data_IF_187899016677
#
_entry.id   IF_187899016677
#
_cell.length_a   1.000
_cell.length_b   1.000
_cell.length_c   1.000
_cell.angle_alpha   90.00
_cell.angle_beta   90.00
_cell.angle_gamma   90.00
#
_symmetry.space_group_name_H-M   'P 1'
#
loop_
_entity.id
_entity.type
_entity.pdbx_description
1 polymer ?
#
# COMPACT_ATOMS: atom_id res chain seq x y z
N UNK A 1 -13.57 -80.56 62.17
CA UNK A 1 -14.10 -79.43 61.38
C UNK A 1 -13.77 -77.97 61.27
N UNK A 2 -13.28 -77.85 59.74
CA UNK A 2 -13.17 -76.50 59.49
C UNK A 2 -13.09 -76.63 57.90
N UNK A 3 -13.77 -76.67 57.13
CA UNK A 3 -14.10 -76.01 55.86
C UNK A 3 -13.62 -74.30 56.06
N UNK A 4 -13.07 -73.93 54.75
CA UNK A 4 -12.67 -73.71 53.38
C UNK A 4 -12.02 -72.80 52.87
N UNK A 5 -11.87 -73.10 51.58
CA UNK A 5 -11.83 -71.55 50.39
C UNK A 5 -10.73 -71.13 50.61
N UNK A 6 -9.86 -70.22 49.21
CA UNK A 6 -10.16 -69.55 47.92
C UNK A 6 -9.21 -68.46 48.50
N UNK A 7 -8.32 -67.25 47.94
CA UNK A 7 -8.56 -67.88 45.92
C UNK A 7 -7.56 -66.68 45.60
N UNK A 8 -6.99 -66.87 44.13
CA UNK A 8 -6.46 -65.66 43.13
C UNK A 8 -6.82 -64.59 43.02
N UNK A 9 -6.26 -63.87 43.18
CA UNK A 9 -5.84 -62.06 41.87
C UNK A 9 -4.77 -61.41 42.56
N UNK A 10 -4.08 -60.96 41.89
CA UNK A 10 -3.59 -60.87 40.65
C UNK A 10 -4.02 -59.36 39.71
N UNK A 11 -3.63 -58.36 39.49
CA UNK A 11 -3.86 -57.61 38.37
C UNK A 11 -4.99 -56.30 39.24
N UNK A 12 -4.56 -54.76 39.15
CA UNK A 12 -4.31 -54.30 37.87
C UNK A 12 -3.49 -52.78 37.76
N UNK A 13 -2.68 -52.22 36.88
CA UNK A 13 -2.02 -50.82 36.98
C UNK A 13 -3.28 -49.99 36.80
N UNK A 14 -2.76 -48.66 36.56
CA UNK A 14 -3.10 -47.70 35.83
C UNK A 14 -4.71 -47.16 35.43
N UNK A 15 -4.95 -46.15 36.53
CA UNK A 15 -5.90 -45.40 36.34
C UNK A 15 -6.08 -43.66 36.32
N UNK A 16 -5.10 -42.87 35.83
CA UNK A 16 -4.91 -42.21 35.76
C UNK A 16 -5.93 -41.04 34.84
N UNK A 17 -7.54 -41.05 35.67
CA UNK A 17 -8.46 -40.38 35.00
C UNK A 17 -8.39 -39.04 35.36
N UNK A 18 -8.25 -37.67 33.90
CA UNK A 18 -8.04 -36.53 34.52
C UNK A 18 -10.15 -36.31 34.93
N UNK A 19 -9.82 -35.11 36.56
CA UNK A 19 -11.38 -34.83 36.90
C UNK A 19 -12.13 -34.46 35.88
N UNK A 20 -13.62 -34.36 35.68
CA UNK A 20 -14.41 -33.47 34.72
C UNK A 20 -14.40 -31.72 35.41
N UNK A 21 -13.50 -31.13 36.16
CA UNK A 21 -13.30 -30.10 36.52
C UNK A 21 -11.89 -29.62 35.74
N UNK A 22 -10.79 -30.77 35.68
CA UNK A 22 -9.81 -30.57 34.76
C UNK A 22 -10.11 -30.11 33.59
N UNK A 23 -11.65 -31.09 32.50
CA UNK A 23 -11.48 -31.42 31.58
C UNK A 23 -11.90 -30.19 31.09
N UNK A 24 -13.44 -28.99 31.82
CA UNK A 24 -13.41 -28.12 31.47
C UNK A 24 -12.38 -26.92 31.90
N UNK A 25 -11.61 -26.98 32.57
CA UNK A 25 -10.74 -25.76 32.44
C UNK A 25 -9.22 -26.02 30.96
N UNK A 26 -9.39 -27.17 30.59
CA UNK A 26 -8.42 -27.02 29.76
C UNK A 26 -8.83 -27.08 28.25
N UNK A 27 -10.29 -27.19 28.17
CA UNK A 27 -10.99 -26.30 27.03
C UNK A 27 -10.91 -25.14 26.95
N UNK A 28 -11.05 -24.37 28.10
CA UNK A 28 -11.31 -22.94 28.08
C UNK A 28 -9.97 -22.21 27.64
N UNK A 29 -9.08 -22.91 27.87
CA UNK A 29 -7.71 -22.37 28.18
C UNK A 29 -7.16 -22.48 26.65
N UNK A 30 -7.65 -23.52 25.84
CA UNK A 30 -7.67 -24.28 24.50
C UNK A 30 -8.63 -23.16 23.38
N UNK A 31 -9.59 -22.56 23.66
CA UNK A 31 -10.72 -21.57 23.33
C UNK A 31 -9.89 -20.50 23.12
N UNK A 32 -9.31 -20.02 24.17
CA UNK A 32 -8.60 -18.88 24.25
C UNK A 32 -7.02 -18.79 23.20
N UNK A 33 -6.26 -19.64 23.52
CA UNK A 33 -5.08 -19.75 23.15
C UNK A 33 -5.66 -19.69 21.47
N UNK A 34 -6.82 -20.51 20.82
CA UNK A 34 -7.00 -20.38 19.82
C UNK A 34 -7.08 -19.39 18.89
N UNK A 35 -8.34 -18.14 19.96
CA UNK A 35 -8.45 -16.93 19.37
C UNK A 35 -7.07 -16.28 19.42
N UNK A 36 -6.11 -15.90 20.07
CA UNK A 36 -5.30 -15.27 20.50
C UNK A 36 -4.02 -15.28 19.33
N UNK A 37 -4.29 -16.77 18.88
CA UNK A 37 -3.28 -17.22 17.67
C UNK A 37 -3.48 -16.68 16.20
N UNK A 38 -5.47 -17.28 16.22
CA UNK A 38 -5.75 -16.60 15.14
C UNK A 38 -5.83 -15.33 14.88
N UNK A 39 -5.99 -13.90 15.95
CA UNK A 39 -5.69 -12.83 16.22
C UNK A 39 -4.43 -12.51 15.51
N UNK A 40 -3.58 -12.94 15.95
CA UNK A 40 -1.27 -13.00 15.57
C UNK A 40 -1.54 -13.38 14.17
N UNK A 41 -1.91 -14.10 13.53
CA UNK A 41 -2.38 -14.60 11.95
C UNK A 41 -2.84 -13.48 10.82
N UNK A 42 -3.76 -13.18 11.52
CA UNK A 42 -4.47 -12.16 11.13
C UNK A 42 -3.83 -10.79 10.97
N UNK A 43 -3.00 -10.19 11.95
CA UNK A 43 -2.04 -8.72 12.25
C UNK A 43 -1.17 -9.21 11.64
N UNK A 44 -0.34 -9.97 11.02
CA UNK A 44 0.98 -10.76 10.43
C UNK A 44 0.31 -10.76 9.22
N UNK A 45 -0.47 -10.88 7.99
CA UNK A 45 -1.27 -11.03 7.21
C UNK A 45 -1.23 -9.44 6.54
N UNK A 46 -2.52 -8.55 7.52
CA UNK A 46 -2.14 -7.29 7.19
C UNK A 46 -1.24 -6.81 7.66
N UNK A 47 0.00 -6.76 8.24
CA UNK A 47 1.33 -6.26 7.97
C UNK A 47 1.88 -6.42 6.74
N UNK A 48 1.91 -7.75 6.34
CA UNK A 48 2.50 -8.35 4.73
C UNK A 48 1.58 -7.38 3.88
N UNK A 49 0.19 -7.22 3.72
CA UNK A 49 -0.31 -6.64 2.76
C UNK A 49 -0.03 -4.84 2.79
N UNK A 50 -0.28 -4.93 3.97
CA UNK A 50 0.32 -3.40 3.59
C UNK A 50 1.78 -2.90 3.07
N UNK A 51 2.70 -3.94 3.86
CA UNK A 51 3.78 -3.55 3.21
C UNK A 51 4.48 -3.76 2.05
N UNK A 52 3.31 -4.31 1.05
CA UNK A 52 3.49 -4.78 -0.08
C UNK A 52 2.50 -3.64 -1.01
N UNK A 53 1.56 -3.28 -0.42
CA UNK A 53 1.30 -2.19 -1.35
C UNK A 53 1.88 -0.95 -1.10
N UNK A 54 2.55 -0.43 0.41
CA UNK A 54 3.64 0.37 0.27
C UNK A 54 4.88 0.31 -0.76
N UNK A 55 5.38 -0.84 -0.98
CA UNK A 55 6.25 -1.35 -1.89
C UNK A 55 5.79 -0.86 -3.37
N UNK A 56 4.75 -1.15 -3.82
CA UNK A 56 4.08 -0.93 -5.17
C UNK A 56 3.63 -0.20 -5.66
N UNK A 57 3.39 0.95 -4.15
CA UNK A 57 3.14 2.30 -4.25
C UNK A 57 4.68 3.52 -4.31
N UNK A 58 5.38 2.33 -3.72
CA UNK A 58 6.69 3.24 -4.43
C UNK A 58 7.35 3.55 -5.21
N UNK A 59 7.51 1.82 -6.21
CA UNK A 59 7.50 1.63 -7.37
C UNK A 59 6.52 2.26 -8.59
N UNK A 60 5.36 2.54 -7.97
CA UNK A 60 4.67 3.50 -9.11
C UNK A 60 4.83 4.45 -9.08
N UNK A 61 5.18 5.55 -7.97
CA UNK A 61 5.48 6.92 -8.15
C UNK A 61 7.11 6.58 -9.00
N UNK A 62 8.15 5.71 -8.60
CA UNK A 62 9.43 5.79 -9.48
C UNK A 62 8.99 5.91 -10.66
N UNK A 63 8.35 5.45 -11.00
CA UNK A 63 7.94 5.03 -12.86
C UNK A 63 7.10 6.32 -13.10
N UNK A 64 6.35 6.96 -12.32
CA UNK A 64 5.93 8.02 -12.73
C UNK A 64 7.24 9.40 -13.19
N UNK A 65 8.35 9.18 -11.95
CA UNK A 65 9.06 9.54 -12.04
C UNK A 65 10.04 9.88 -13.22
N UNK A 66 10.26 8.29 -13.51
CA UNK A 66 10.57 8.38 -14.60
C UNK A 66 10.52 8.55 -15.66
N UNK A 67 9.20 8.69 -15.98
CA UNK A 67 8.01 9.07 -17.06
C UNK A 67 8.40 10.70 -16.96
N UNK A 68 8.25 11.44 -16.10
CA UNK A 68 8.29 12.71 -15.77
C UNK A 68 10.06 12.87 -16.53
N UNK A 69 11.03 12.35 -16.15
CA UNK A 69 12.34 12.57 -16.49
C UNK A 69 12.57 12.32 -17.79
N UNK A 70 12.05 11.35 -18.33
CA UNK A 70 11.82 11.34 -19.85
C UNK A 70 11.13 12.47 -20.55
N UNK A 71 9.79 12.84 -20.17
CA UNK A 71 9.21 13.90 -20.82
C UNK A 71 10.20 15.62 -20.49
N UNK A 72 10.95 15.57 -19.63
CA UNK A 72 11.92 16.31 -19.52
C UNK A 72 13.20 16.46 -20.46
N UNK A 73 13.58 15.26 -20.58
CA UNK A 73 14.62 14.89 -21.96
C UNK A 73 14.13 15.31 -22.77
N UNK A 74 13.18 14.70 -23.49
CA UNK A 74 12.51 15.44 -24.44
C UNK A 74 12.17 16.63 -24.78
N UNK A 75 11.32 17.36 -23.78
CA UNK A 75 11.61 18.72 -23.84
C UNK A 75 13.13 19.68 -23.98
N UNK A 76 14.08 18.91 -23.50
CA UNK A 76 15.70 19.94 -23.28
C UNK A 76 16.21 19.44 -24.79
N UNK A 77 15.69 18.51 -25.27
CA UNK A 77 16.62 18.04 -26.66
C UNK A 77 16.08 19.14 -27.96
N UNK A 78 14.59 19.64 -27.52
CA UNK A 78 14.28 20.66 -28.03
C UNK A 78 15.34 22.28 -28.15
N UNK A 79 14.53 22.77 -29.56
CA UNK A 79 15.27 24.16 -29.65
C UNK A 79 15.06 25.20 -28.46
N UNK A 80 15.66 25.99 -27.90
CA UNK A 80 15.29 27.07 -26.75
C UNK A 80 14.15 27.45 -26.86
N UNK A 81 13.61 27.80 -27.92
CA UNK A 81 12.33 28.40 -28.33
C UNK A 81 11.21 27.37 -27.95
N UNK A 82 11.01 25.85 -28.14
CA UNK A 82 10.42 24.94 -27.40
C UNK A 82 10.34 25.08 -26.40
N UNK A 83 11.76 24.67 -25.73
CA UNK A 83 12.24 24.16 -24.17
C UNK A 83 11.26 25.24 -23.64
N UNK A 84 11.30 26.76 -23.91
CA UNK A 84 10.33 28.11 -23.46
C UNK A 84 9.28 27.61 -23.12
N UNK A 85 8.23 27.23 -24.48
CA UNK A 85 7.10 27.29 -24.11
C UNK A 85 6.17 26.08 -23.15
N UNK A 86 7.62 25.08 -22.66
CA UNK A 86 7.08 24.16 -21.16
C UNK A 86 7.69 25.09 -20.51
N UNK A 87 6.28 25.11 -18.99
CA UNK A 87 6.20 25.81 -18.28
C UNK A 87 6.88 24.80 -16.98
N UNK A 88 5.91 23.66 -17.08
CA UNK A 88 6.06 22.57 -15.47
C UNK A 88 5.84 21.17 -16.46
N UNK A 89 6.71 20.27 -16.00
CA UNK A 89 6.14 19.01 -15.91
C UNK A 89 6.77 18.07 -14.86
N UNK A 90 4.97 17.27 -14.73
CA UNK A 90 4.75 16.41 -13.88
C UNK A 90 4.40 14.61 -13.94
N UNK A 91 5.32 14.12 -13.01
CA UNK A 91 4.80 12.74 -13.29
C UNK A 91 3.33 11.96 -12.51
N UNK A 92 2.67 11.30 -12.84
CA UNK A 92 1.25 10.91 -11.75
C UNK A 92 1.20 9.32 -12.14
N UNK A 93 0.98 8.53 -10.66
CA UNK A 93 0.87 7.26 -10.75
C UNK A 93 -0.92 7.46 -9.93
N UNK A 94 -1.30 6.46 -10.29
CA UNK A 94 -2.77 5.59 -9.57
C UNK A 94 -2.87 4.71 -9.22
N UNK A 95 -2.69 4.35 -8.17
CA UNK A 95 -2.38 3.03 -7.58
C UNK A 95 -3.78 1.71 -7.55
N UNK A 96 -4.97 2.29 -8.38
CA UNK A 96 -6.23 1.20 -8.39
C UNK A 96 -5.34 1.06 -9.55
N UNK A 97 -5.67 1.63 -10.76
CA UNK A 97 -5.08 1.06 -12.30
C UNK A 97 -3.78 0.47 -12.32
N UNK A 98 -2.80 1.15 -11.13
CA UNK A 98 -1.59 0.97 -11.70
C UNK A 98 -0.95 1.43 -12.59
N UNK A 99 -1.52 2.81 -13.43
CA UNK A 99 -1.01 3.37 -14.40
C UNK A 99 -0.19 4.45 -13.65
N UNK A 100 0.21 5.01 -15.33
CA UNK A 100 1.65 6.48 -14.95
C UNK A 100 1.17 7.12 -16.13
N UNK A 101 1.21 8.21 -15.67
CA UNK A 101 0.83 9.65 -16.89
C UNK A 101 2.11 10.58 -16.61
N UNK A 102 2.20 11.28 -17.44
CA UNK A 102 2.75 12.49 -17.62
C UNK A 102 1.70 14.05 -18.03
N UNK A 103 2.04 14.92 -17.08
CA UNK A 103 1.25 16.35 -17.42
C UNK A 103 2.49 17.34 -17.64
N UNK A 104 2.62 18.54 -18.98
CA UNK A 104 3.52 18.86 -19.47
C UNK A 104 2.86 20.38 -19.85
N UNK A 105 3.14 21.25 -18.63
CA UNK A 105 1.98 22.40 -19.07
C UNK A 105 2.56 23.25 -20.00
N UNK A 106 1.77 23.58 -21.44
CA UNK A 106 2.80 24.56 -22.49
C UNK A 106 2.15 25.93 -22.21
N UNK A 107 2.66 27.03 -22.39
CA UNK A 107 2.02 28.08 -22.43
C UNK A 107 1.12 28.37 -24.12
N UNK A 108 0.34 29.24 -23.28
CA UNK A 108 -0.53 29.59 -24.54
C UNK A 108 -1.63 28.40 -24.40
N UNK A 109 -1.01 26.90 -23.89
CA UNK A 109 -2.91 26.31 -24.22
C UNK A 109 -2.93 25.85 -22.73
N UNK A 110 -3.87 25.33 -22.82
CA UNK A 110 -5.01 24.47 -21.62
C UNK A 110 -5.14 25.94 -20.95
N UNK A 111 -5.63 26.62 -20.77
CA UNK A 111 -6.29 27.64 -20.12
C UNK A 111 -6.88 27.45 -18.99
N UNK A 112 -6.07 27.81 -17.63
CA UNK A 112 -6.72 27.33 -16.38
C UNK A 112 -6.55 26.17 -15.47
N UNK A 113 -5.87 25.59 -16.66
CA UNK A 113 -5.15 23.89 -15.97
C UNK A 113 -3.77 24.01 -15.76
N UNK A 114 -3.36 23.49 -14.56
CA UNK A 114 -2.14 22.96 -14.14
C UNK A 114 -1.33 21.82 -14.66
N UNK A 115 -0.16 21.28 -14.39
CA UNK A 115 0.32 19.76 -15.39
C UNK A 115 -0.52 18.94 -14.17
N UNK A 116 -0.57 18.74 -13.46
CA UNK A 116 -0.97 18.14 -12.15
C UNK A 116 -2.69 17.63 -13.16
N UNK A 117 -3.19 18.95 -13.30
CA UNK A 117 -4.69 18.64 -14.01
C UNK A 117 -4.27 18.06 -15.50
N UNK A 118 -2.94 18.09 -16.14
CA UNK A 118 -2.83 17.47 -17.24
C UNK A 118 -2.88 15.43 -17.47
N UNK A 119 -1.86 15.53 -16.33
CA UNK A 119 -1.62 14.19 -15.83
C UNK A 119 -2.93 13.28 -15.10
N UNK A 120 -3.59 13.91 -14.53
CA UNK A 120 -4.71 13.11 -14.14
C UNK A 120 -5.74 12.89 -15.32
N UNK A 121 -6.19 13.52 -16.00
CA UNK A 121 -6.38 13.65 -17.07
C UNK A 121 -6.29 12.37 -18.39
N UNK A 122 -5.01 12.79 -18.28
CA UNK A 122 -4.16 11.33 -18.65
C UNK A 122 -3.98 10.02 -18.19
N UNK A 123 -4.44 9.85 -16.82
CA UNK A 123 -4.98 8.91 -16.24
C UNK A 123 -6.21 8.11 -16.54
N UNK A 124 -7.10 9.17 -17.31
CA UNK A 124 -8.51 9.24 -17.35
C UNK A 124 -9.46 9.75 -15.88
N UNK A 125 -9.00 10.71 -15.56
CA UNK A 125 -9.87 11.44 -14.62
C UNK A 125 -10.07 10.31 -13.09
N UNK A 126 -9.08 9.68 -12.85
CA UNK A 126 -9.53 8.87 -11.55
C UNK A 126 -9.86 9.83 -10.24
N UNK A 127 -10.59 9.52 -8.90
CA UNK A 127 -10.85 10.36 -7.88
C UNK A 127 -9.54 10.75 -7.27
N UNK A 128 -9.25 12.10 -7.41
CA UNK A 128 -8.49 13.35 -7.28
C UNK A 128 -6.91 12.87 -6.35
N UNK A 129 -7.98 12.66 -4.69
CA UNK A 129 -6.99 12.03 -3.82
C UNK A 129 -6.61 10.83 -3.64
N UNK A 130 -6.55 9.82 -4.73
CA UNK A 130 -5.55 8.84 -4.53
C UNK A 130 -4.78 8.55 -6.08
N UNK A 131 -4.43 10.03 -6.71
CA UNK A 131 -3.45 9.95 -7.43
C UNK A 131 -1.91 10.38 -6.69
N UNK A 132 -1.20 9.81 -7.02
CA UNK A 132 0.29 10.18 -6.26
C UNK A 132 0.80 10.87 -7.47
N UNK A 133 1.10 12.06 -7.40
CA UNK A 133 2.08 13.20 -7.89
C UNK A 133 3.42 13.22 -7.44
N UNK A 134 4.50 12.99 -8.80
CA UNK A 134 6.04 13.47 -8.23
C UNK A 134 6.09 14.69 -8.17
N UNK A 135 7.54 15.40 -7.87
CA UNK A 135 7.32 16.89 -7.90
C UNK A 135 7.26 17.46 -9.33
N UNK A 136 6.95 18.63 -9.29
CA UNK A 136 6.25 19.69 -10.38
C UNK A 136 8.16 20.59 -10.67
N UNK A 137 8.20 19.94 -11.90
CA UNK A 137 10.11 20.41 -12.33
C UNK A 137 9.60 21.51 -13.70
N UNK A 138 10.15 22.67 -13.96
CA UNK A 138 10.44 23.52 -14.68
C UNK A 138 11.61 23.11 -15.15
N UNK A 139 11.46 22.56 -16.95
CA UNK A 139 12.21 22.37 -18.17
C UNK A 139 13.81 23.11 -17.90
N UNK A 140 13.54 24.65 -17.82
CA UNK A 140 14.41 25.24 -17.94
C UNK A 140 15.45 25.65 -16.95
N UNK A 141 15.17 25.51 -15.87
CA UNK A 141 15.85 26.01 -14.49
C UNK A 141 16.10 24.55 -13.84
N UNK A 142 15.21 23.63 -13.91
CA UNK A 142 15.08 22.53 -12.49
C UNK A 142 14.69 22.73 -11.76
N UNK A 143 14.08 23.78 -11.81
CA UNK A 143 13.48 24.03 -10.24
C UNK A 143 12.10 23.15 -10.00
N UNK A 144 11.87 23.01 -8.80
CA UNK A 144 10.99 22.19 -8.47
C UNK A 144 10.05 23.08 -7.64
N UNK A 145 8.99 23.16 -8.54
CA UNK A 145 7.88 24.13 -8.18
C UNK A 145 6.75 23.39 -6.83
N UNK A 146 6.41 24.12 -6.00
CA UNK A 146 5.28 23.66 -5.16
C UNK A 146 3.99 23.51 -6.22
N UNK A 147 3.08 22.59 -5.59
CA UNK A 147 1.85 22.38 -5.80
C UNK A 147 0.86 24.33 -5.41
N UNK A 148 -0.02 24.52 -6.36
CA UNK A 148 -0.62 25.56 -6.27
C UNK A 148 -1.79 25.17 -5.40
N UNK A 149 -2.34 26.38 -4.76
CA UNK A 149 -3.25 26.19 -3.62
C UNK A 149 -4.53 25.44 -4.28
N UNK A 150 -5.41 25.22 -5.25
CA UNK A 150 -6.03 24.86 -5.84
C UNK A 150 -5.55 23.37 -6.40
N UNK A 151 -4.38 22.96 -6.90
CA UNK A 151 -4.09 21.73 -6.42
C UNK A 151 -3.79 20.96 -5.40
N UNK A 152 -3.68 21.51 -4.36
CA UNK A 152 -3.46 21.53 -3.32
C UNK A 152 -4.85 20.98 -2.51
N UNK A 153 -5.83 21.77 -2.68
CA UNK A 153 -6.99 21.47 -2.06
C UNK A 153 -7.83 20.50 -3.00
N UNK A 154 -7.82 19.95 -4.64
CA UNK A 154 -8.08 19.16 -5.38
C UNK A 154 -7.35 17.80 -5.24
N UNK A 155 -6.68 17.42 -5.40
CA UNK A 155 -5.51 16.40 -5.04
C UNK A 155 -4.84 16.16 -3.83
N UNK A 156 -4.94 16.87 -2.80
CA UNK A 156 -4.16 17.20 -1.36
C UNK A 156 -2.80 17.24 -1.63
N UNK A 157 -2.19 17.77 -0.59
CA UNK A 157 -0.29 17.96 -0.24
C UNK A 157 -0.06 16.93 -0.86
N UNK A 158 1.20 17.39 -1.93
CA UNK A 158 1.96 15.92 -2.36
C UNK A 158 3.04 16.31 -1.42
N UNK A 159 3.25 14.70 -0.72
CA UNK A 159 4.38 15.04 0.69
C UNK A 159 5.53 13.40 -0.07
#
# INVERSE_FOLDING_TARGET
MSAAIGGHAERMMNGGGSTPAQAASDLLLGAAFSVVAKGIAKLEVARATAAAAKEKLSAGVARAAAARDAKLAEVRSGSGKQRNKVTTVVGAYDPASDKVAVGAKVDGCDKGKCAEDLAAEALGSPPPKTIKFTDVIRPRTDEVIPPCDRCKATYGTQE
#
